data_IF_870172387814
#
_entry.id   IF_870172387814
#
_cell.length_a   1.000
_cell.length_b   1.000
_cell.length_c   1.000
_cell.angle_alpha   90.00
_cell.angle_beta   90.00
_cell.angle_gamma   90.00
#
_symmetry.space_group_name_H-M   'P 1'
#
loop_
_entity.id
_entity.type
_entity.pdbx_description
1 polymer ?
#
# COMPACT_ATOMS: atom_id res chain seq x y z
N UNK A 1 33.55 59.05 29.87
CA UNK A 1 33.33 58.78 28.61
C UNK A 1 32.87 56.93 28.66
N UNK A 2 32.31 56.28 29.17
CA UNK A 2 31.89 54.91 29.66
C UNK A 2 30.73 54.51 29.63
N UNK A 3 29.78 54.97 28.80
CA UNK A 3 28.48 54.37 28.76
C UNK A 3 28.54 53.24 27.57
N UNK A 4 29.55 53.45 26.61
CA UNK A 4 29.36 52.45 25.30
C UNK A 4 30.20 51.40 25.59
N UNK A 5 30.28 51.06 26.68
CA UNK A 5 31.56 49.62 26.74
C UNK A 5 30.57 48.67 27.00
N UNK A 6 29.42 49.15 27.69
CA UNK A 6 28.54 48.02 28.47
C UNK A 6 27.15 47.48 27.41
N UNK A 7 26.89 48.12 26.45
CA UNK A 7 26.45 48.05 25.46
C UNK A 7 26.53 46.93 24.35
N UNK A 8 27.76 46.86 24.25
CA UNK A 8 28.67 45.86 23.33
C UNK A 8 28.79 44.56 24.24
N UNK A 9 29.06 43.87 25.46
CA UNK A 9 28.37 43.00 26.03
C UNK A 9 27.84 42.34 25.97
N UNK A 10 26.28 42.88 25.49
CA UNK A 10 24.84 41.99 25.29
C UNK A 10 24.65 41.17 23.95
N UNK A 11 25.74 41.19 22.97
CA UNK A 11 25.59 40.71 21.61
C UNK A 11 26.18 39.91 21.04
N UNK A 12 26.73 38.89 21.92
CA UNK A 12 27.29 37.75 21.99
C UNK A 12 25.93 36.53 21.61
N UNK A 13 25.25 36.67 20.79
CA UNK A 13 24.50 35.38 20.02
C UNK A 13 25.07 34.48 19.95
N UNK A 14 24.85 33.17 21.14
CA UNK A 14 25.38 31.49 20.84
C UNK A 14 24.80 31.07 19.73
N UNK A 15 25.91 30.63 18.65
CA UNK A 15 25.44 29.88 17.52
C UNK A 15 24.21 28.97 17.68
N UNK A 16 23.43 29.30 17.23
CA UNK A 16 21.81 28.11 16.86
C UNK A 16 22.26 26.83 17.40
N UNK A 17 21.99 26.21 18.28
CA UNK A 17 22.28 24.73 18.60
C UNK A 17 22.13 24.04 17.16
N UNK A 18 22.82 22.85 16.48
CA UNK A 18 22.17 22.31 15.50
C UNK A 18 20.82 21.30 16.04
N UNK A 19 19.91 21.59 15.56
CA UNK A 19 18.64 20.89 16.21
C UNK A 19 18.87 19.84 16.02
N UNK A 20 18.69 18.67 16.87
CA UNK A 20 18.79 16.94 16.52
C UNK A 20 17.61 16.91 15.42
N UNK A 21 18.36 16.32 14.41
CA UNK A 21 17.18 15.60 13.51
C UNK A 21 15.43 15.20 14.05
N UNK A 22 14.73 16.55 13.89
CA UNK A 22 13.64 16.68 14.32
C UNK A 22 13.05 15.29 13.65
N UNK A 23 12.80 14.29 14.29
CA UNK A 23 11.86 12.63 14.41
C UNK A 23 10.48 13.41 13.25
N UNK A 24 10.41 13.59 12.65
CA UNK A 24 9.11 14.09 11.81
C UNK A 24 7.71 13.61 12.25
N UNK A 25 7.54 14.10 13.80
CA UNK A 25 6.79 14.00 15.03
C UNK A 25 5.20 14.53 14.38
N UNK A 26 4.63 14.75 13.57
CA UNK A 26 3.29 15.28 13.02
C UNK A 26 2.70 14.52 12.87
N UNK A 27 1.53 14.39 14.06
CA UNK A 27 0.57 13.09 14.60
C UNK A 27 -0.38 13.58 13.47
N UNK A 28 -0.93 13.80 12.20
CA UNK A 28 -2.42 13.72 11.34
C UNK A 28 -1.70 13.84 9.40
N UNK A 29 -1.93 12.87 8.92
CA UNK A 29 -2.25 12.90 7.75
C UNK A 29 -2.09 11.38 7.51
N UNK A 30 -2.65 10.40 7.01
CA UNK A 30 -2.99 9.52 6.36
C UNK A 30 -1.60 8.36 6.08
N UNK A 31 -1.61 7.35 4.70
CA UNK A 31 -0.16 6.43 4.52
C UNK A 31 0.39 7.80 3.75
N UNK A 32 1.58 7.59 3.68
CA UNK A 32 2.52 8.43 2.93
C UNK A 32 2.08 8.51 1.38
N UNK A 33 2.30 9.47 0.41
CA UNK A 33 2.03 9.18 -1.15
C UNK A 33 3.03 7.95 -1.29
N UNK A 34 4.24 7.85 -1.03
CA UNK A 34 4.87 6.72 -1.28
C UNK A 34 4.07 4.80 -1.06
N UNK A 35 3.58 5.25 0.40
CA UNK A 35 2.75 4.16 0.53
C UNK A 35 1.23 3.92 -0.11
N UNK A 36 0.91 4.97 -0.67
CA UNK A 36 -0.45 4.69 -1.39
C UNK A 36 0.06 4.02 -2.75
N UNK A 37 0.98 4.57 -3.28
CA UNK A 37 1.72 4.00 -4.63
C UNK A 37 1.87 2.34 -4.49
N UNK A 38 2.58 2.65 -3.54
CA UNK A 38 2.70 0.90 -3.44
C UNK A 38 1.83 0.06 -3.38
N UNK A 39 1.18 0.37 -2.41
CA UNK A 39 -0.65 -0.10 -2.38
C UNK A 39 -1.27 -0.56 -3.78
N UNK A 40 -1.10 0.86 -4.29
CA UNK A 40 -1.69 0.24 -5.18
C UNK A 40 -1.47 -0.04 -6.52
N UNK A 41 0.25 -0.41 -6.73
CA UNK A 41 1.04 -1.07 -7.14
C UNK A 41 0.84 -2.33 -6.69
N UNK A 42 0.44 -2.92 -5.48
CA UNK A 42 0.15 -4.33 -5.48
C UNK A 42 -0.98 -4.96 -6.11
N UNK A 43 -1.95 -3.82 -6.06
CA UNK A 43 -3.26 -4.27 -6.23
C UNK A 43 -3.40 -4.42 -8.02
N UNK A 44 -2.67 -3.31 -8.66
CA UNK A 44 -3.11 -3.52 -9.79
C UNK A 44 -1.95 -4.50 -11.15
N UNK A 45 -0.57 -4.25 -10.12
CA UNK A 45 -0.14 -5.63 -10.50
C UNK A 45 -0.62 -7.39 -10.04
N UNK A 46 -1.60 -7.33 -9.36
CA UNK A 46 -2.52 -8.44 -9.02
C UNK A 46 -2.95 -8.79 -10.16
N UNK A 47 -3.53 -7.57 -10.93
CA UNK A 47 -4.46 -8.12 -12.18
C UNK A 47 -3.68 -8.86 -13.17
N UNK A 48 -2.45 -7.82 -13.55
CA UNK A 48 -1.74 -8.28 -14.61
C UNK A 48 -0.82 -9.94 -14.57
N UNK A 49 -0.66 -10.21 -13.62
CA UNK A 49 0.49 -11.19 -13.10
C UNK A 49 -0.07 -11.70 -11.88
N UNK A 50 -1.02 -12.06 -11.64
CA UNK A 50 -1.59 -12.95 -10.34
C UNK A 50 -1.28 -12.65 -9.58
N UNK A 51 -0.89 -13.48 -8.42
CA UNK A 51 -0.45 -13.09 -7.40
C UNK A 51 1.24 -12.69 -7.31
N UNK A 52 1.71 -13.16 -7.91
CA UNK A 52 3.23 -12.86 -8.01
C UNK A 52 3.54 -11.42 -7.84
N UNK A 53 3.22 -10.56 -8.95
CA UNK A 53 3.52 -9.15 -8.93
C UNK A 53 3.02 -8.73 -7.28
N UNK A 54 2.29 -9.20 -6.55
CA UNK A 54 1.99 -8.09 -5.43
C UNK A 54 2.73 -9.04 -4.09
N UNK A 55 3.38 -10.47 -4.41
CA UNK A 55 4.18 -10.82 -3.63
C UNK A 55 5.30 -10.48 -3.37
N UNK A 56 5.86 -10.08 -4.95
CA UNK A 56 7.61 -9.13 -5.23
C UNK A 56 6.95 -8.10 -4.48
N UNK A 57 6.78 -7.32 -4.53
CA UNK A 57 6.42 -5.95 -3.84
C UNK A 57 5.93 -5.45 -2.56
N UNK A 58 5.06 -6.57 -2.17
CA UNK A 58 4.58 -6.83 -0.84
C UNK A 58 6.21 -7.38 -0.34
N UNK A 59 7.39 -8.49 -0.35
CA UNK A 59 8.02 -8.96 0.13
C UNK A 59 9.61 -7.86 0.44
N UNK A 60 9.40 -6.96 -1.00
CA UNK A 60 10.04 -5.58 -0.80
C UNK A 60 10.26 -4.81 0.06
N UNK A 61 8.87 -4.37 0.07
CA UNK A 61 8.00 -3.08 0.80
C UNK A 61 7.71 -3.49 2.64
N UNK A 62 7.27 -4.66 2.57
CA UNK A 62 6.42 -5.01 4.03
C UNK A 62 6.79 -4.45 4.96
N UNK A 63 8.49 -4.19 5.34
CA UNK A 63 8.78 -3.38 6.92
C UNK A 63 8.80 -1.92 6.60
N UNK A 64 8.59 -1.70 5.05
CA UNK A 64 9.14 0.07 5.06
C UNK A 64 7.51 0.90 5.70
N UNK A 65 6.58 0.48 5.87
CA UNK A 65 5.50 0.84 6.06
C UNK A 65 4.18 -0.20 6.16
N UNK A 66 3.18 0.31 7.63
CA UNK A 66 2.59 -0.53 8.09
C UNK A 66 1.24 -0.76 7.04
N UNK A 67 0.69 0.31 6.63
CA UNK A 67 -0.18 0.48 4.87
C UNK A 67 0.25 -0.52 4.18
N UNK A 68 1.40 -0.51 3.84
CA UNK A 68 2.17 -0.88 2.65
C UNK A 68 1.89 -2.81 3.08
N UNK A 69 1.97 -3.01 4.04
CA UNK A 69 2.09 -4.58 4.58
C UNK A 69 0.47 -5.07 4.53
N UNK A 70 -0.38 -4.08 5.00
CA UNK A 70 -1.40 -4.32 4.78
C UNK A 70 -1.97 -4.93 3.71
N UNK A 71 -2.18 -3.35 3.12
CA UNK A 71 -2.68 -3.15 1.39
C UNK A 71 -2.07 -4.37 0.52
N UNK A 72 -0.68 -4.72 0.59
CA UNK A 72 -0.33 -5.54 -0.07
C UNK A 72 -0.50 -7.32 0.26
N UNK A 73 -0.90 -7.72 1.61
CA UNK A 73 -1.72 -9.11 2.15
C UNK A 73 -2.50 -9.27 1.48
N UNK A 74 -3.37 -8.53 1.55
CA UNK A 74 -4.93 -8.27 0.75
C UNK A 74 -4.96 -7.95 -0.48
N UNK A 75 -3.74 -8.02 -1.15
CA UNK A 75 -4.04 -8.10 -2.78
C UNK A 75 -3.56 -9.31 -3.00
N UNK A 76 -2.30 -9.62 -2.09
CA UNK A 76 -2.27 -10.99 -2.37
C UNK A 76 -3.18 -12.26 -2.17
N UNK A 77 -3.55 -12.01 -1.02
CA UNK A 77 -4.88 -13.19 -0.41
C UNK A 77 -5.51 -12.84 -1.43
N UNK A 78 -6.25 -11.69 -2.26
CA UNK A 78 -7.17 -12.25 -3.22
C UNK A 78 -6.51 -12.33 -4.41
N UNK A 79 -5.54 -12.31 -4.85
CA UNK A 79 -5.27 -12.23 -6.32
C UNK A 79 -4.59 -13.91 -6.12
N UNK A 80 -4.93 -15.11 -5.11
CA UNK A 80 -4.67 -16.11 -4.66
C UNK A 80 -5.85 -16.87 -5.06
N UNK A 81 -6.79 -16.01 -4.05
CA UNK A 81 -8.38 -16.82 -4.19
C UNK A 81 -8.75 -16.83 -5.65
N UNK A 82 -8.68 -15.25 -6.52
CA UNK A 82 -8.91 -15.51 -7.49
C UNK A 82 -8.51 -16.61 -8.41
N UNK A 83 -6.90 -16.43 -8.39
CA UNK A 83 -6.08 -17.75 -9.24
C UNK A 83 -6.71 -19.23 -9.28
N UNK A 84 -7.34 -19.60 -7.55
CA UNK A 84 -7.76 -20.70 -7.51
C UNK A 84 -8.94 -20.68 -7.97
N UNK A 85 -9.76 -20.02 -7.98
CA UNK A 85 -11.56 -19.75 -8.71
C UNK A 85 -10.86 -19.97 -9.92
N UNK A 86 -10.03 -19.81 -10.85
CA UNK A 86 -9.76 -19.10 -12.02
C UNK A 86 -9.42 -21.22 -12.22
N UNK A 87 -8.43 -21.36 -11.62
CA UNK A 87 -8.18 -23.28 -11.65
C UNK A 87 -9.51 -23.83 -11.76
N UNK A 88 -10.43 -23.57 -10.70
CA UNK A 88 -11.09 -24.50 -10.49
C UNK A 88 -12.73 -24.10 -11.97
N UNK A 89 -12.36 -22.60 -12.63
CA UNK A 89 -13.35 -22.74 -13.43
C UNK A 89 -12.03 -23.09 -14.82
N UNK A 90 -11.12 -23.59 -15.21
CA UNK A 90 -10.45 -24.06 -15.83
C UNK A 90 -10.96 -25.29 -16.14
N UNK A 91 -10.63 -26.26 -14.94
CA UNK A 91 -11.39 -27.44 -14.83
C UNK A 91 -12.69 -27.80 -15.14
N UNK A 92 -13.95 -27.14 -14.79
CA UNK A 92 -14.99 -27.46 -14.84
C UNK A 92 -15.46 -26.77 -16.45
N UNK A 93 -14.26 -26.33 -17.54
CA UNK A 93 -14.25 -25.75 -19.15
C UNK A 93 -14.60 -26.81 -19.54
N UNK A 94 -14.12 -28.36 -19.41
CA UNK A 94 -14.52 -29.52 -20.18
C UNK A 94 -15.88 -29.72 -20.43
N UNK A 95 -17.02 -29.27 -19.17
CA UNK A 95 -18.39 -29.60 -19.26
C UNK A 95 -19.44 -28.11 -20.14
N UNK A 96 -18.09 -27.33 -20.44
CA UNK A 96 -18.63 -25.76 -21.00
C UNK A 96 -19.03 -24.71 -19.93
N UNK A 97 -19.45 -25.50 -18.27
CA UNK A 97 -20.05 -24.15 -17.42
C UNK A 97 -18.86 -23.58 -16.83
N UNK A 98 -17.77 -23.95 -16.81
CA UNK A 98 -16.52 -23.48 -16.35
C UNK A 98 -16.19 -21.64 -17.14
N UNK A 99 -16.75 -22.04 -18.37
CA UNK A 99 -16.38 -20.40 -19.24
C UNK A 99 -16.95 -19.58 -18.68
N UNK A 100 -18.17 -20.00 -18.30
CA UNK A 100 -19.42 -19.16 -17.30
C UNK A 100 -19.01 -18.55 -16.37
N UNK A 101 -18.37 -19.11 -15.64
CA UNK A 101 -17.55 -19.31 -14.32
C UNK A 101 -16.50 -18.34 -14.36
N UNK A 102 -15.48 -18.83 -15.68
CA UNK A 102 -13.67 -17.69 -15.35
C UNK A 102 -14.70 -16.24 -16.35
N UNK A 103 -15.74 -16.39 -16.75
CA UNK A 103 -15.90 -14.68 -17.05
C UNK A 103 -16.51 -14.33 -15.63
N UNK A 104 -17.37 -14.79 -15.47
CA UNK A 104 -17.42 -14.05 -13.85
C UNK A 104 -16.73 -13.87 -12.87
N UNK A 105 -15.56 -14.63 -12.82
CA UNK A 105 -14.32 -14.69 -12.23
C UNK A 105 -13.70 -13.10 -12.63
N UNK A 106 -13.23 -13.52 -13.74
CA UNK A 106 -12.16 -12.59 -14.44
C UNK A 106 -13.10 -10.79 -14.04
N UNK A 107 -14.40 -10.88 -14.48
CA UNK A 107 -15.37 -9.71 -14.57
C UNK A 107 -15.54 -8.74 -12.61
N UNK A 108 -15.67 -9.90 -12.07
CA UNK A 108 -15.10 -9.85 -10.32
C UNK A 108 -14.09 -9.44 -10.02
N UNK A 109 -12.76 -10.25 -10.48
CA UNK A 109 -11.41 -9.33 -10.46
C UNK A 109 -11.67 -8.15 -10.94
N UNK A 110 -12.06 -7.72 -12.06
CA UNK A 110 -11.27 -6.59 -12.49
C UNK A 110 -12.20 -5.39 -11.64
N UNK A 111 -13.29 -5.64 -11.43
CA UNK A 111 -14.08 -4.45 -10.26
C UNK A 111 -13.54 -4.39 -9.47
N UNK A 112 -13.14 -5.10 -8.83
CA UNK A 112 -12.29 -5.37 -6.91
C UNK A 112 -11.47 -5.01 -7.22
N UNK A 113 -10.55 -5.36 -8.13
CA UNK A 113 -9.39 -4.81 -8.26
C UNK A 113 -9.57 -2.52 -8.52
N UNK A 114 -10.42 -2.27 -9.55
CA UNK A 114 -10.36 -1.34 -9.73
C UNK A 114 -10.69 -0.46 -8.39
N UNK A 115 -11.74 -0.95 -7.61
CA UNK A 115 -11.71 -0.34 -6.17
C UNK A 115 -10.89 -0.58 -5.06
N UNK A 116 -10.47 -1.72 -4.97
CA UNK A 116 -9.01 -1.16 -4.87
C UNK A 116 -7.87 -0.59 -4.95
N UNK A 117 -7.76 -0.11 -6.09
CA UNK A 117 -6.86 0.88 -6.52
C UNK A 117 -7.66 2.25 -6.19
N UNK A 118 -8.87 2.37 -6.23
CA UNK A 118 -9.55 3.65 -5.97
C UNK A 118 -9.38 3.81 -4.37
N UNK A 119 -9.68 3.03 -3.80
CA UNK A 119 -9.35 3.43 -2.36
C UNK A 119 -8.44 3.22 -2.00
N UNK A 120 -7.13 2.82 -2.42
CA UNK A 120 -5.90 2.90 -1.70
C UNK A 120 -5.30 4.29 -2.53
N UNK A 121 -5.37 4.76 -3.49
CA UNK A 121 -5.20 6.29 -4.25
C UNK A 121 -5.49 7.03 -2.88
N UNK A 122 -6.74 6.88 -2.46
CA UNK A 122 -7.14 8.15 -1.26
C UNK A 122 -6.12 7.81 -0.05
N UNK A 123 -5.56 6.46 0.13
CA UNK A 123 -5.06 6.67 1.33
C UNK A 123 -6.24 5.35 2.42
N UNK A 124 -7.29 5.07 1.42
CA UNK A 124 -8.18 4.10 2.42
C UNK A 124 -7.60 2.92 1.99
N UNK A 125 -7.82 2.31 3.38
CA UNK A 125 -7.36 0.59 3.39
C UNK A 125 -8.59 0.09 3.03
N UNK A 126 -8.21 -0.83 1.86
CA UNK A 126 -9.22 -1.47 0.83
C UNK A 126 -9.26 -2.80 1.67
N UNK A 127 -10.52 -3.70 1.92
CA UNK A 127 -10.34 -5.10 2.19
C UNK A 127 -11.43 -5.72 0.80
N UNK A 128 -10.95 -6.65 0.55
CA UNK A 128 -11.65 -7.21 -0.07
C UNK A 128 -12.74 -8.22 -0.12
N UNK A 129 -14.09 -8.10 -0.35
CA UNK A 129 -14.95 -8.89 0.31
C UNK A 129 -15.32 -10.70 0.28
N UNK A 130 -14.51 -10.82 -0.62
CA UNK A 130 -14.51 -12.57 -1.57
C UNK A 130 -12.76 -12.18 -1.24
N UNK A 131 -11.97 -13.30 -0.15
CA UNK A 131 -10.48 -13.23 -0.26
C UNK A 131 -10.40 -14.01 0.84
N UNK A 132 -9.61 -15.23 0.63
CA UNK A 132 -8.88 -16.20 1.47
C UNK A 132 -7.52 -15.65 2.23
N UNK A 133 -7.73 -15.65 3.67
CA UNK A 133 -6.35 -14.86 4.22
C UNK A 133 -5.81 -16.06 4.70
N UNK A 134 -4.90 -16.03 3.52
CA UNK A 134 -3.40 -17.05 4.35
C UNK A 134 -2.40 -15.98 4.53
N UNK A 135 -2.48 -14.92 4.30
CA UNK A 135 -1.71 -14.16 5.30
C UNK A 135 -1.94 -13.26 6.07
N UNK A 136 -1.84 -13.19 7.11
CA UNK A 136 -1.77 -12.25 8.64
C UNK A 136 -1.20 -11.26 8.61
#
# INVERSE_FOLDING_TARGET
>A
MDENVENQAQNEQTPPEPTPPQADENPSEGPSQNAKNMALLCHLLGFFTCFIGPLIVWLIKKDDDPYIDQQGKEALNFQITVTLASIVGGLLSVICIGLLLLAVVGLADLIFVIMACVATSKGEAYRYPVAIRLIK
#
